data_IF_449175855006
#
_entry.id   IF_449175855006
#
_cell.length_a   1.000
_cell.length_b   1.000
_cell.length_c   1.000
_cell.angle_alpha   90.00
_cell.angle_beta   90.00
_cell.angle_gamma   90.00
#
_symmetry.space_group_name_H-M   'P 1'
#
loop_
_entity.id
_entity.type
_entity.pdbx_description
1 polymer ?
#
# COMPACT_ATOMS: atom_id res chain seq x y z
N UNK A 1 -2.89 9.65 52.08
CA UNK A 1 -2.35 10.12 50.78
C UNK A 1 -3.96 10.31 50.08
N UNK A 2 -4.78 11.08 49.44
CA UNK A 2 -5.57 11.07 48.80
C UNK A 2 -6.03 10.38 47.43
N UNK A 3 -5.99 9.54 46.69
CA UNK A 3 -6.26 8.76 45.61
C UNK A 3 -7.30 9.61 45.03
N UNK A 4 -7.68 11.01 44.42
CA UNK A 4 -8.39 11.37 43.97
C UNK A 4 -7.58 12.11 42.52
N UNK A 5 -7.86 11.11 41.83
CA UNK A 5 -7.53 11.44 40.32
C UNK A 5 -9.30 12.31 39.90
N UNK A 6 -8.19 13.56 39.71
CA UNK A 6 -8.87 14.85 39.38
C UNK A 6 -9.66 14.16 37.78
N UNK A 7 -10.83 14.56 37.63
CA UNK A 7 -11.54 14.41 36.46
C UNK A 7 -10.73 14.68 35.57
N UNK A 8 -10.33 16.34 35.43
CA UNK A 8 -9.29 17.51 34.99
C UNK A 8 -7.93 16.34 34.52
N UNK A 9 -7.56 15.62 35.17
CA UNK A 9 -6.14 15.15 35.03
C UNK A 9 -6.27 14.05 33.82
N UNK A 10 -7.75 13.55 34.13
CA UNK A 10 -7.85 12.39 33.26
C UNK A 10 -8.25 12.63 32.03
N UNK A 11 -8.84 14.00 32.06
CA UNK A 11 -9.20 14.45 30.73
C UNK A 11 -8.11 15.07 30.14
N UNK A 12 -6.89 15.48 30.84
CA UNK A 12 -5.83 16.33 30.12
C UNK A 12 -5.24 15.01 29.90
N UNK A 13 -5.13 13.65 30.84
CA UNK A 13 -4.05 12.82 29.83
C UNK A 13 -5.12 12.18 28.82
N UNK A 14 -6.50 12.11 28.02
CA UNK A 14 -6.95 11.42 26.93
C UNK A 14 -6.94 12.47 26.15
N UNK A 15 -6.67 13.72 26.54
CA UNK A 15 -6.62 14.53 25.50
C UNK A 15 -5.10 14.45 24.72
N UNK A 16 -4.41 14.95 25.85
CA UNK A 16 -2.93 14.38 25.51
C UNK A 16 -2.01 13.05 25.33
N UNK A 17 -3.25 12.04 25.12
CA UNK A 17 -2.76 10.95 24.15
C UNK A 17 -3.69 10.91 22.77
N UNK A 18 -5.17 11.69 22.46
CA UNK A 18 -5.42 11.71 21.20
C UNK A 18 -4.60 12.64 20.55
N UNK A 19 -3.97 13.61 21.09
CA UNK A 19 -3.08 14.85 20.15
C UNK A 19 -2.02 14.19 19.65
N UNK A 20 -1.27 12.86 20.62
CA UNK A 20 -0.40 11.99 20.14
C UNK A 20 -0.51 11.18 19.28
N UNK A 21 -1.86 10.00 18.91
CA UNK A 21 -2.66 9.72 18.08
C UNK A 21 -3.02 10.70 16.87
N UNK A 22 -3.54 11.84 17.03
CA UNK A 22 -3.07 12.67 16.11
C UNK A 22 -1.94 12.79 15.32
N UNK A 23 -0.91 13.30 16.18
CA UNK A 23 0.43 13.88 15.52
C UNK A 23 1.08 12.12 14.74
N UNK A 24 0.85 11.22 15.44
CA UNK A 24 1.58 9.62 14.70
C UNK A 24 0.03 9.38 13.58
N UNK A 25 -0.93 10.00 13.11
CA UNK A 25 -1.86 10.06 11.81
C UNK A 25 -1.31 11.21 11.34
N UNK A 26 -0.83 11.97 11.50
CA UNK A 26 -0.28 13.37 10.53
C UNK A 26 1.09 12.86 10.18
N UNK A 27 1.73 12.13 10.92
CA UNK A 27 3.23 11.18 10.27
C UNK A 27 3.02 10.52 8.79
N UNK A 28 3.54 10.85 7.90
CA UNK A 28 3.87 10.95 6.00
C UNK A 28 3.93 8.88 6.16
N UNK A 29 4.54 9.18 7.05
CA UNK A 29 5.21 7.56 7.49
C UNK A 29 3.70 6.54 7.59
N UNK A 30 2.97 6.79 8.43
CA UNK A 30 2.21 6.01 8.87
C UNK A 30 0.80 5.90 7.87
N UNK A 31 0.99 6.89 6.77
CA UNK A 31 0.08 6.38 5.43
C UNK A 31 0.56 5.62 4.60
N UNK A 32 1.50 4.76 5.00
CA UNK A 32 2.02 4.03 3.35
C UNK A 32 2.18 2.42 4.01
N UNK A 33 1.70 1.35 3.43
CA UNK A 33 2.30 -0.22 3.32
C UNK A 33 3.37 -0.02 2.35
N UNK A 34 4.50 -0.69 2.14
CA UNK A 34 5.26 -0.96 1.22
C UNK A 34 5.94 -2.11 1.43
N UNK A 35 6.36 -2.23 0.23
CA UNK A 35 7.28 -4.04 0.23
C UNK A 35 8.08 -3.98 -0.71
N UNK A 36 9.41 -3.98 -0.65
CA UNK A 36 10.37 -3.99 -1.68
C UNK A 36 11.10 -5.45 -1.42
N UNK A 37 11.25 -5.34 -2.88
CA UNK A 37 12.03 -6.66 -3.23
C UNK A 37 13.12 -5.96 -4.05
N UNK A 38 14.51 -6.94 -3.77
CA UNK A 38 15.97 -6.87 -4.60
C UNK A 38 16.00 -8.45 -5.16
N UNK A 39 16.11 -8.08 -6.80
CA UNK A 39 16.74 -9.49 -7.34
C UNK A 39 17.94 -9.11 -7.47
N UNK A 40 19.24 -9.36 -7.05
CA UNK A 40 20.45 -9.37 -7.63
C UNK A 40 21.33 -11.33 -8.07
N UNK A 41 20.22 -11.77 -8.79
CA UNK A 41 20.71 -12.78 -9.58
C UNK A 41 20.68 -12.82 -10.62
N UNK A 42 21.94 -12.49 -11.26
CA UNK A 42 22.19 -12.08 -12.96
C UNK A 42 21.02 -13.12 -14.31
N UNK A 43 20.64 -13.17 -14.95
CA UNK A 43 19.69 -13.68 -15.33
C UNK A 43 20.70 -14.77 -16.75
N UNK A 44 20.32 -16.02 -17.21
CA UNK A 44 21.24 -16.87 -17.98
C UNK A 44 21.46 -15.77 -19.17
N UNK A 45 22.57 -16.09 -19.77
CA UNK A 45 22.83 -15.44 -20.93
C UNK A 45 22.15 -15.98 -21.92
N UNK A 46 21.38 -17.07 -21.93
CA UNK A 46 20.54 -17.82 -22.97
C UNK A 46 19.00 -17.97 -22.27
N UNK A 47 18.84 -16.91 -21.26
CA UNK A 47 17.76 -16.69 -20.92
C UNK A 47 16.87 -15.60 -21.72
N UNK A 48 15.35 -16.29 -22.38
CA UNK A 48 14.48 -15.69 -23.15
C UNK A 48 13.98 -14.22 -22.77
N UNK A 49 13.36 -13.79 -23.48
CA UNK A 49 12.69 -12.25 -23.53
C UNK A 49 11.56 -12.78 -22.21
N UNK A 50 10.30 -13.77 -22.64
CA UNK A 50 9.49 -14.25 -21.68
C UNK A 50 10.04 -14.85 -20.49
N UNK A 51 11.41 -15.33 -20.42
CA UNK A 51 11.53 -15.88 -19.16
C UNK A 51 12.12 -14.58 -18.29
N UNK A 52 12.84 -13.54 -18.55
CA UNK A 52 12.92 -12.04 -17.88
C UNK A 52 12.01 -11.63 -18.01
N UNK A 53 10.97 -11.62 -18.38
CA UNK A 53 9.92 -10.65 -18.24
C UNK A 53 8.75 -11.53 -17.01
N UNK A 54 9.31 -12.60 -16.65
CA UNK A 54 8.89 -13.53 -15.43
C UNK A 54 9.77 -12.97 -14.56
N UNK A 55 10.68 -13.38 -14.56
CA UNK A 55 11.90 -13.11 -13.40
C UNK A 55 11.04 -11.77 -12.70
N UNK A 56 10.89 -10.13 -14.00
CA UNK A 56 10.48 -9.37 -13.19
C UNK A 56 9.05 -9.18 -12.58
N UNK A 57 8.27 -10.16 -13.22
CA UNK A 57 6.79 -10.19 -12.59
C UNK A 57 6.74 -10.72 -11.06
N UNK A 58 7.62 -11.88 -10.88
CA UNK A 58 7.84 -12.62 -9.80
C UNK A 58 8.51 -11.59 -8.92
N UNK A 59 9.55 -10.80 -9.33
CA UNK A 59 9.86 -9.86 -8.19
C UNK A 59 8.59 -8.67 -7.72
N UNK A 60 7.77 -7.94 -8.89
CA UNK A 60 6.94 -7.20 -8.57
C UNK A 60 6.04 -7.91 -7.51
N UNK A 61 5.60 -9.25 -7.98
CA UNK A 61 4.71 -10.12 -6.92
C UNK A 61 5.12 -10.24 -5.64
N UNK A 62 7.00 -10.91 -5.24
CA UNK A 62 7.02 -10.47 -4.25
C UNK A 62 6.89 -9.56 -3.37
N UNK A 63 7.36 -8.09 -4.05
CA UNK A 63 6.94 -6.86 -3.71
C UNK A 63 5.77 -6.48 -2.61
N UNK A 64 4.97 -7.23 -3.68
CA UNK A 64 2.97 -6.90 -3.25
C UNK A 64 2.80 -8.22 -2.24
N UNK A 65 3.34 -8.90 -2.42
CA UNK A 65 3.13 -10.55 -0.76
C UNK A 65 3.82 -9.48 0.22
N UNK A 66 4.81 -8.58 0.18
CA UNK A 66 5.59 -7.98 1.44
C UNK A 66 4.83 -6.76 2.25
N UNK A 67 4.35 -6.20 0.55
CA UNK A 67 3.50 -4.89 1.21
C UNK A 67 2.52 -5.23 1.98
N UNK A 68 1.35 -6.62 1.37
CA UNK A 68 0.21 -6.84 2.22
C UNK A 68 0.79 -7.52 3.36
N UNK A 69 1.49 -8.18 4.01
CA UNK A 69 1.87 -8.55 4.92
C UNK A 69 2.77 -7.63 6.40
N UNK A 70 2.50 -6.58 5.66
CA UNK A 70 3.32 -5.27 6.03
C UNK A 70 2.48 -5.31 7.30
N UNK A 71 3.32 -4.71 8.43
CA UNK A 71 2.82 -4.55 9.86
C UNK A 71 2.07 -3.18 9.74
N UNK A 72 2.49 -2.04 8.64
CA UNK A 72 1.87 -0.75 8.43
C UNK A 72 0.43 -0.80 7.79
N UNK A 73 -0.20 -2.04 7.25
CA UNK A 73 -1.66 -2.16 6.52
C UNK A 73 -2.69 -2.65 7.73
N UNK A 74 -2.50 -2.67 8.82
CA UNK A 74 -3.32 -2.45 9.81
C UNK A 74 -3.67 -1.27 10.35
N UNK A 75 -2.58 -0.43 10.53
CA UNK A 75 -2.63 0.81 10.98
C UNK A 75 -3.48 1.50 9.97
N UNK A 76 -3.65 1.56 9.05
CA UNK A 76 -3.92 1.77 7.88
C UNK A 76 -5.47 1.69 7.75
N UNK A 77 -5.54 0.36 7.60
CA UNK A 77 -7.24 -0.45 7.86
C UNK A 77 -8.07 0.60 9.17
N UNK A 78 -6.96 1.06 10.29
CA UNK A 78 -7.54 1.58 11.50
C UNK A 78 -7.69 2.78 11.12
N UNK A 79 -6.86 4.07 10.41
CA UNK A 79 -7.42 5.08 9.69
C UNK A 79 -8.41 4.83 8.81
N UNK A 80 -8.21 4.22 8.05
CA UNK A 80 -9.76 3.59 6.95
C UNK A 80 -10.99 4.00 7.93
N UNK A 81 -11.02 2.91 8.78
CA UNK A 81 -12.48 3.03 9.62
C UNK A 81 -12.94 4.13 10.27
N UNK A 82 -11.55 5.15 10.80
CA UNK A 82 -11.72 6.11 11.44
C UNK A 82 -12.20 7.02 10.32
N UNK A 83 -11.69 6.78 9.44
CA UNK A 83 -12.37 8.13 8.12
C UNK A 83 -14.15 6.98 7.62
N UNK A 84 -14.05 5.77 7.85
CA UNK A 84 -15.80 5.43 7.65
C UNK A 84 -16.35 5.74 8.68
N UNK A 85 -16.30 5.53 10.06
CA UNK A 85 -16.77 6.07 11.13
C UNK A 85 -17.68 7.79 11.26
N UNK A 86 -16.39 8.69 10.54
CA UNK A 86 -16.72 9.91 10.28
C UNK A 86 -18.19 10.18 9.22
N UNK A 87 -19.20 9.48 8.95
CA UNK A 87 -20.51 9.47 8.24
C UNK A 87 -19.87 10.66 7.04
N UNK A 88 -20.20 10.10 5.75
CA UNK A 88 -19.32 10.95 4.90
C UNK A 88 -18.46 11.37 4.22
N UNK A 89 -17.44 10.73 4.62
CA UNK A 89 -16.13 10.37 4.37
C UNK A 89 -15.62 9.46 3.36
N UNK A 90 -14.85 9.26 2.42
CA UNK A 90 -14.45 8.54 1.52
C UNK A 90 -12.53 8.99 1.77
N UNK A 91 -12.35 8.19 1.60
CA UNK A 91 -10.66 7.81 1.65
C UNK A 91 -10.36 7.97 -0.42
N UNK A 92 -9.31 8.25 -0.67
CA UNK A 92 -8.97 8.18 -1.61
C UNK A 92 -7.11 7.58 -1.01
N UNK A 93 -6.62 6.75 -2.35
CA UNK A 93 -5.49 6.14 -1.96
C UNK A 93 -4.66 5.75 -3.87
N UNK A 94 -3.37 5.76 -3.26
CA UNK A 94 -2.95 4.92 -4.70
C UNK A 94 -1.86 3.28 -4.53
N UNK A 95 -2.05 2.99 -5.03
CA UNK A 95 -1.36 2.18 -5.65
C UNK A 95 0.11 2.04 -6.92
N UNK A 96 1.54 2.26 -6.16
CA UNK A 96 2.44 2.36 -7.03
C UNK A 96 3.30 1.17 -7.02
N UNK A 97 3.63 0.88 -8.48
CA UNK A 97 4.84 -0.16 -8.38
C UNK A 97 5.78 0.50 -9.14
N UNK A 98 7.61 0.31 -8.54
CA UNK A 98 8.20 0.83 -9.18
C UNK A 98 9.34 0.14 -9.57
N UNK A 99 10.15 -0.03 -10.19
CA UNK A 99 11.30 -1.00 -11.13
C UNK A 99 12.26 -0.07 -11.77
N UNK A 100 13.76 -0.32 -10.38
CA UNK A 100 14.65 0.14 -10.80
C UNK A 100 15.35 -0.71 -11.35
N UNK A 101 16.43 -0.54 -11.93
CA UNK A 101 17.78 -1.44 -12.86
C UNK A 101 18.92 -0.60 -12.52
N UNK A 102 19.52 -1.13 -11.35
CA UNK A 102 20.83 -0.62 -10.33
C UNK A 102 21.85 -0.53 -10.76
N UNK A 103 22.01 -1.56 -11.96
CA UNK A 103 23.52 -1.01 -12.63
C UNK A 103 23.15 -0.46 -14.41
N UNK A 104 22.36 -0.17 -14.40
CA UNK A 104 21.84 0.80 -15.71
C UNK A 104 21.47 2.01 -15.53
N UNK A 105 21.79 3.26 -16.75
CA UNK A 105 21.33 4.81 -16.80
C UNK A 105 20.06 4.58 -16.83
N UNK A 106 19.37 3.21 -16.64
CA UNK A 106 17.65 3.85 -17.44
C UNK A 106 16.82 4.47 -15.91
N UNK A 107 15.77 5.21 -16.61
CA UNK A 107 14.72 5.89 -15.06
C UNK A 107 14.01 4.76 -14.88
N UNK A 108 14.14 4.58 -13.90
CA UNK A 108 12.78 3.77 -12.97
C UNK A 108 11.57 3.74 -14.01
N UNK A 109 10.88 2.48 -13.86
CA UNK A 109 9.65 2.32 -14.06
C UNK A 109 8.93 2.12 -13.36
N UNK A 110 7.96 3.75 -13.26
CA UNK A 110 7.03 3.71 -12.33
C UNK A 110 5.40 3.50 -12.66
N UNK A 111 4.60 2.84 -12.35
CA UNK A 111 3.10 2.92 -12.75
C UNK A 111 2.42 3.18 -11.63
N UNK A 112 1.38 4.03 -11.15
CA UNK A 112 0.79 4.66 -9.86
C UNK A 112 -0.95 4.44 -10.59
N UNK A 113 -1.90 3.51 -9.97
CA UNK A 113 -3.02 3.39 -10.22
C UNK A 113 -3.81 4.25 -8.93
N UNK A 114 -5.09 5.64 -9.03
CA UNK A 114 -5.72 5.73 -7.90
C UNK A 114 -6.18 4.93 -7.85
N UNK A 115 -7.38 4.47 -6.05
CA UNK A 115 -8.40 3.96 -5.88
C UNK A 115 -8.85 4.69 -5.19
N UNK A 116 -10.26 5.02 -4.74
CA UNK A 116 -11.29 5.01 -3.99
C UNK A 116 -11.83 4.38 -3.11
N UNK A 117 -11.84 4.31 -1.59
CA UNK A 117 -12.50 4.04 -0.82
C UNK A 117 -13.94 4.61 -0.17
N UNK A 118 -15.19 3.85 -0.27
CA UNK A 118 -16.23 4.78 0.21
C UNK A 118 -17.17 3.06 1.14
N UNK A 119 -17.88 4.20 2.04
CA UNK A 119 -18.32 3.12 2.89
C UNK A 119 -19.32 2.00 2.36
N UNK A 120 -19.85 1.92 1.18
CA UNK A 120 -19.93 0.72 0.42
C UNK A 120 -19.68 -0.24 0.52
N UNK A 121 -18.10 -0.12 0.05
CA UNK A 121 -17.13 -1.20 0.27
C UNK A 121 -16.98 -1.72 1.54
N UNK A 122 -17.10 -1.13 2.27
CA UNK A 122 -17.25 -2.08 4.06
C UNK A 122 -18.51 -2.53 4.56
N UNK A 123 -19.31 -2.33 3.72
CA UNK A 123 -20.88 -2.83 3.74
C UNK A 123 -20.74 -4.21 2.98
N UNK A 124 -20.34 -4.29 1.79
CA UNK A 124 -19.93 -5.36 0.60
C UNK A 124 -18.87 -6.13 1.38
N UNK A 125 -17.89 -5.74 2.21
CA UNK A 125 -17.10 -7.11 2.80
C UNK A 125 -17.58 -7.47 3.83
N UNK A 126 -18.65 -6.30 4.92
CA UNK A 126 -19.38 -7.44 5.97
C UNK A 126 -20.43 -7.95 5.21
N UNK A 127 -20.93 -8.06 3.96
CA UNK A 127 -21.89 -9.24 3.68
C UNK A 127 -20.90 -10.58 2.96
N UNK A 128 -19.76 -10.12 2.98
CA UNK A 128 -19.15 -11.23 2.01
C UNK A 128 -17.99 -12.29 3.31
N UNK A 129 -17.85 -10.99 4.14
CA UNK A 129 -16.94 -12.10 5.15
C UNK A 129 -17.77 -12.66 6.18
N UNK A 130 -18.98 -11.99 6.43
CA UNK A 130 -19.93 -12.60 7.52
C UNK A 130 -19.63 -11.79 9.06
N UNK A 131 -18.26 -11.55 8.83
CA UNK A 131 -18.04 -10.51 10.02
C UNK A 131 -18.37 -9.28 10.20
N UNK A 132 -18.29 -8.72 12.15
CA UNK A 132 -19.51 -7.84 12.01
C UNK A 132 -17.75 -6.86 12.55
N UNK A 133 -16.41 -7.06 12.67
CA UNK A 133 -15.48 -6.64 12.29
C UNK A 133 -14.43 -5.85 11.68
N UNK A 134 -14.64 -4.38 11.88
CA UNK A 134 -14.86 -3.38 11.03
C UNK A 134 -13.43 -3.35 10.57
N UNK A 135 -12.61 -3.62 11.64
CA UNK A 135 -10.59 -3.55 11.22
C UNK A 135 -10.35 -4.48 10.52
N UNK A 136 -10.82 -5.99 10.16
CA UNK A 136 -10.70 -7.48 9.41
C UNK A 136 -11.39 -6.87 8.42
N UNK A 137 -12.45 -6.11 8.05
CA UNK A 137 -13.08 -6.01 6.88
C UNK A 137 -12.41 -4.87 6.12
N UNK A 138 -11.74 -3.58 6.96
CA UNK A 138 -10.96 -2.94 6.30
C UNK A 138 -9.98 -2.99 5.76
N UNK A 139 -8.94 -4.10 6.30
CA UNK A 139 -7.81 -4.69 5.63
C UNK A 139 -8.00 -5.74 4.44
N UNK A 140 -9.57 -6.45 4.43
CA UNK A 140 -9.76 -7.16 3.62
C UNK A 140 -10.17 -5.87 2.08
N UNK A 141 -10.62 -4.94 2.35
CA UNK A 141 -11.18 -3.47 0.93
C UNK A 141 -9.56 -3.58 0.84
N UNK A 142 -8.43 -3.42 1.27
CA UNK A 142 -7.28 -2.59 1.30
C UNK A 142 -6.53 -3.64 0.44
N UNK A 143 -6.68 -4.92 1.07
CA UNK A 143 -5.51 -6.13 0.27
C UNK A 143 -6.15 -6.43 -1.07
N UNK A 144 -7.78 -6.52 -1.63
CA UNK A 144 -8.00 -6.40 -2.51
C UNK A 144 -7.85 -5.44 -3.16
N UNK A 145 -8.34 -3.72 -3.20
CA UNK A 145 -7.24 -2.27 -3.75
C UNK A 145 -6.19 -2.33 -3.87
N UNK A 146 -5.40 -3.41 -3.12
CA UNK A 146 -3.85 -3.43 -3.60
C UNK A 146 -3.49 -4.65 -4.82
N UNK A 147 -4.03 -5.35 -4.62
CA UNK A 147 -3.95 -6.58 -5.22
C UNK A 147 -4.51 -6.15 -6.59
N UNK A 148 -5.58 -5.60 -6.72
CA UNK A 148 -6.31 -5.24 -8.38
C UNK A 148 -5.04 -3.35 -8.42
N UNK A 149 -4.97 -3.12 -7.88
CA UNK A 149 -4.26 -1.80 -8.13
C UNK A 149 -2.83 -2.27 -8.53
N UNK A 150 -2.22 -3.16 -8.13
CA UNK A 150 -0.58 -3.87 -8.10
C UNK A 150 -1.06 -4.35 -10.35
N UNK A 151 -1.99 -5.20 -10.45
CA UNK A 151 -2.01 -5.77 -11.17
C UNK A 151 -2.88 -4.70 -12.53
N UNK A 152 -3.11 -3.40 -12.48
CA UNK A 152 -3.46 -2.68 -13.65
C UNK A 152 -1.60 -1.55 -13.41
N UNK A 153 -1.50 -1.30 -12.35
CA UNK A 153 -0.18 -0.74 -12.45
C UNK A 153 1.15 -1.28 -13.18
N UNK A 154 1.11 -2.96 -12.79
CA UNK A 154 1.89 -3.85 -13.91
C UNK A 154 1.80 -3.99 -15.35
N UNK A 155 0.36 -3.76 -15.98
CA UNK A 155 -0.48 -3.69 -16.97
C UNK A 155 -0.03 -2.45 -17.26
N UNK A 156 0.29 -1.13 -16.95
CA UNK A 156 0.79 0.02 -17.32
C UNK A 156 2.05 0.57 -17.72
N UNK A 157 2.91 -0.50 -16.41
CA UNK A 157 4.76 -0.62 -17.02
C UNK A 157 4.92 -1.20 -17.88
N UNK A 158 3.96 -1.98 -18.50
CA UNK A 158 4.54 -3.59 -18.84
C UNK A 158 4.90 -3.44 -20.40
N UNK A 159 4.95 -2.10 -21.42
CA UNK A 159 5.63 -1.55 -22.14
C UNK A 159 6.81 -1.32 -22.39
N UNK A 160 7.28 -0.58 -20.92
CA UNK A 160 8.34 -0.04 -20.80
C UNK A 160 9.23 -1.28 -19.86
N UNK A 161 8.72 -1.93 -18.96
CA UNK A 161 9.58 -3.22 -18.83
C UNK A 161 10.00 -4.15 -20.03
N UNK A 162 9.14 -4.09 -20.99
CA UNK A 162 9.67 -4.66 -22.47
C UNK A 162 10.58 -3.92 -23.45
N UNK A 163 10.38 -2.39 -23.16
CA UNK A 163 11.72 -1.57 -23.27
C UNK A 163 12.98 -1.85 -22.72
N UNK A 164 12.75 -1.54 -21.53
CA UNK A 164 14.15 -2.31 -20.67
C UNK A 164 14.79 -3.31 -21.07
N UNK A 165 14.11 -4.63 -21.19
CA UNK A 165 14.30 -5.96 -21.82
C UNK A 165 15.82 -5.39 -22.98
N UNK A 166 14.68 -4.67 -23.98
CA UNK A 166 15.72 -4.67 -25.59
C UNK A 166 16.62 -3.78 -24.90
N UNK A 167 16.94 -2.78 -24.01
CA UNK A 167 18.04 -2.17 -23.73
C UNK A 167 18.84 -2.98 -23.27
N UNK A 168 18.47 -4.06 -22.41
CA UNK A 168 19.22 -5.26 -21.67
C UNK A 168 19.38 -4.46 -20.15
N UNK A 169 18.93 -3.84 -19.76
CA UNK A 169 18.58 -2.71 -18.33
C UNK A 169 18.15 -3.95 -17.10
N UNK A 170 17.47 -5.20 -17.51
CA UNK A 170 17.38 -6.14 -16.31
C UNK A 170 17.96 -7.25 -15.82
N UNK A 171 19.13 -7.20 -16.95
CA UNK A 171 20.55 -8.41 -17.48
C UNK A 171 21.15 -7.75 -15.48
N UNK A 172 21.52 -6.80 -14.84
CA UNK A 172 21.94 -6.82 -13.72
C UNK A 172 20.95 -6.63 -12.82
N UNK A 173 21.07 -6.26 -11.78
CA UNK A 173 20.57 -6.60 -9.89
C UNK A 173 19.36 -4.98 -10.20
N UNK A 174 18.36 -5.56 -10.08
CA UNK A 174 16.92 -5.14 -10.11
C UNK A 174 16.23 -4.81 -9.03
N UNK A 175 15.43 -3.77 -8.40
CA UNK A 175 14.65 -3.80 -6.98
C UNK A 175 13.05 -3.45 -8.26
N UNK A 176 12.20 -4.33 -6.69
CA UNK A 176 10.85 -3.54 -7.27
C UNK A 176 10.15 -3.11 -5.79
N UNK A 177 9.59 -2.34 -5.86
CA UNK A 177 8.58 -1.56 -4.94
C UNK A 177 7.61 -1.59 -5.11
N UNK A 178 6.52 -1.88 -4.32
CA UNK A 178 5.24 -1.76 -4.46
C UNK A 178 5.02 -0.94 -2.86
N UNK A 179 4.36 0.09 -3.17
CA UNK A 179 3.23 1.12 -1.96
C UNK A 179 1.95 1.29 -2.06
N UNK A 180 1.30 1.11 -1.20
CA UNK A 180 0.09 1.41 -1.07
C UNK A 180 -0.37 2.90 -0.31
N UNK A 181 -0.64 4.01 -0.68
CA UNK A 181 -0.78 5.41 0.45
C UNK A 181 -2.24 5.38 0.21
N UNK A 182 -2.89 5.59 1.66
CA UNK A 182 -4.15 6.51 1.63
C UNK A 182 -4.18 7.72 2.48
N UNK A 183 -5.22 8.13 1.78
CA UNK A 183 -5.23 9.61 2.46
C UNK A 183 -7.50 9.73 2.75
N UNK A 184 -7.39 10.93 3.65
CA UNK A 184 -8.55 11.49 3.69
C UNK A 184 -8.85 11.88 2.33
N UNK A 185 -10.18 11.32 1.67
CA UNK A 185 -10.50 12.06 0.44
C UNK A 185 -11.95 12.91 1.22
N UNK A 186 -12.10 14.26 -0.33
CA UNK A 186 -13.02 14.95 0.64
C UNK A 186 -14.56 14.19 0.93
N UNK A 187 -15.60 15.31 1.45
CA UNK A 187 -16.82 14.71 1.16
C UNK A 187 -17.38 13.98 -0.06
N UNK A 188 -18.55 13.32 0.60
CA UNK A 188 -18.97 12.30 -0.76
C UNK A 188 -20.25 13.63 -1.60
N UNK A 189 -20.09 13.92 -2.85
CA UNK A 189 -21.79 14.56 -2.87
C UNK A 189 -22.59 13.95 -3.26
#
# INVERSE_FOLDING_TARGET
MSYRTTPDRILENIDRARTRDMERALSLNDRQARGREMDTEIPDGDATTPERMRRLFALIESGYQRAAQSAEISPLAARFRAIGDISHQMARGDVSVSVQYLDHDRHDDIGVVPFEVTPRHLEEAKKESRTSRPDVNATRVLRLKLRNGVLAAYKKIDPRLRDALKERADIGHVAAEVTLDLRPGGPVP
#
